data_IF_763231540129
#
_entry.id   IF_763231540129
#
_cell.length_a   1.000
_cell.length_b   1.000
_cell.length_c   1.000
_cell.angle_alpha   90.00
_cell.angle_beta   90.00
_cell.angle_gamma   90.00
#
_symmetry.space_group_name_H-M   'P 1'
#
loop_
_entity.id
_entity.type
_entity.pdbx_description
1 polymer ?
#
# COMPACT_ATOMS: atom_id res chain seq x y z
N UNK A 1 -4.69 46.10 43.46
CA UNK A 1 -5.83 44.87 43.13
C UNK A 1 -6.59 45.04 41.65
N UNK A 2 -6.27 44.08 40.70
CA UNK A 2 -5.99 42.77 40.96
C UNK A 2 -5.86 41.93 39.71
N UNK A 3 -5.32 41.45 39.34
CA UNK A 3 -5.37 40.27 37.80
C UNK A 3 -4.59 39.00 38.49
N UNK A 4 -4.86 38.44 39.84
CA UNK A 4 -4.24 36.85 39.71
C UNK A 4 -5.11 35.43 39.98
N UNK A 5 -6.63 36.13 39.52
CA UNK A 5 -7.62 35.26 39.89
C UNK A 5 -8.10 34.38 38.31
N UNK A 6 -7.61 35.46 37.58
CA UNK A 6 -8.39 34.51 35.70
C UNK A 6 -7.40 33.97 35.38
N UNK A 7 -6.06 34.11 35.65
CA UNK A 7 -4.68 32.85 35.49
C UNK A 7 -4.51 31.62 35.66
N UNK A 8 -4.94 31.91 36.84
CA UNK A 8 -5.24 30.30 37.73
C UNK A 8 -6.48 29.89 37.47
N UNK A 9 -7.11 30.18 37.15
CA UNK A 9 -8.49 29.57 36.40
C UNK A 9 -8.27 29.34 34.89
N UNK A 10 -7.71 29.90 33.91
CA UNK A 10 -7.57 29.37 32.78
C UNK A 10 -6.66 28.41 32.42
N UNK A 11 -5.69 28.17 33.73
CA UNK A 11 -4.45 27.45 33.33
C UNK A 11 -5.02 26.01 34.22
N UNK A 12 -5.61 26.45 35.17
CA UNK A 12 -6.62 25.00 35.12
C UNK A 12 -7.64 24.20 34.40
N UNK A 13 -7.66 24.91 33.67
CA UNK A 13 -8.97 24.75 32.43
C UNK A 13 -8.13 23.81 31.49
N UNK A 14 -6.95 24.48 31.51
CA UNK A 14 -5.88 24.04 30.47
C UNK A 14 -5.53 22.41 30.69
N UNK A 15 -4.91 22.67 32.46
CA UNK A 15 -4.53 21.19 32.99
C UNK A 15 -5.77 20.06 32.71
N UNK A 16 -7.21 20.90 32.54
CA UNK A 16 -8.04 20.19 33.24
C UNK A 16 -8.80 19.15 31.32
N UNK A 17 -8.49 20.07 30.45
CA UNK A 17 -8.69 20.02 29.30
C UNK A 17 -7.41 18.90 28.93
N UNK A 18 -6.19 18.78 28.88
CA UNK A 18 -5.20 17.89 28.35
C UNK A 18 -5.42 16.81 29.55
N UNK A 19 -5.49 16.87 30.55
CA UNK A 19 -6.14 15.33 31.22
C UNK A 19 -6.95 15.35 30.94
N UNK A 20 -8.37 15.61 29.98
CA UNK A 20 -8.99 14.92 29.52
C UNK A 20 -8.52 14.23 28.33
N UNK A 21 -7.72 15.10 27.64
CA UNK A 21 -7.35 15.06 26.22
C UNK A 21 -6.22 13.39 26.57
N UNK A 22 -5.51 13.58 27.71
CA UNK A 22 -4.50 12.40 27.44
C UNK A 22 -5.53 10.86 28.44
N UNK A 23 -6.64 10.97 28.89
CA UNK A 23 -7.26 10.10 29.74
C UNK A 23 -8.26 9.97 28.50
N UNK A 24 -8.64 9.73 27.42
CA UNK A 24 -9.37 9.74 26.43
C UNK A 24 -8.75 7.92 25.61
N UNK A 25 -9.73 7.27 25.48
CA UNK A 25 -9.08 6.21 25.03
C UNK A 25 -8.24 6.02 23.79
N UNK A 26 -8.73 6.53 23.28
CA UNK A 26 -7.75 7.17 22.09
C UNK A 26 -7.08 8.51 21.64
N UNK A 27 -6.64 8.98 22.25
CA UNK A 27 -6.15 10.04 22.08
C UNK A 27 -5.61 11.29 20.88
N UNK A 28 -5.14 10.06 19.91
CA UNK A 28 -4.50 10.74 18.82
C UNK A 28 -4.97 9.75 17.44
N UNK A 29 -6.21 9.12 17.70
CA UNK A 29 -7.16 8.82 17.02
C UNK A 29 -6.15 7.99 16.06
N UNK A 30 -5.63 6.82 16.89
CA UNK A 30 -4.62 5.55 16.25
C UNK A 30 -5.62 4.22 15.85
N UNK A 31 -6.48 4.15 16.50
CA UNK A 31 -7.28 3.09 16.87
C UNK A 31 -8.59 2.67 15.41
N UNK A 32 -8.49 1.44 15.06
CA UNK A 32 -9.46 0.99 14.01
C UNK A 32 -10.22 0.18 14.36
N UNK A 33 -11.60 0.19 13.96
CA UNK A 33 -12.64 -0.85 14.10
C UNK A 33 -12.05 -2.76 13.69
N UNK A 34 -12.11 -3.68 13.54
CA UNK A 34 -11.95 -4.93 12.93
C UNK A 34 -11.96 -4.86 11.36
N UNK A 35 -13.54 -3.92 11.15
CA UNK A 35 -14.36 -4.37 9.84
C UNK A 35 -15.14 -2.96 10.17
N UNK A 36 -14.42 -2.12 9.43
CA UNK A 36 -15.41 -0.61 8.52
C UNK A 36 -15.14 -0.35 7.36
N UNK A 37 -16.14 0.66 6.82
CA UNK A 37 -16.28 1.15 5.79
C UNK A 37 -15.22 1.93 5.29
N UNK A 38 -14.61 1.83 3.83
CA UNK A 38 -13.37 2.57 3.59
C UNK A 38 -13.82 3.85 3.29
N UNK A 39 -13.08 4.70 3.40
CA UNK A 39 -13.83 6.22 2.35
C UNK A 39 -13.50 6.28 0.59
N UNK A 40 -14.61 6.41 0.60
CA UNK A 40 -14.63 6.59 -0.73
C UNK A 40 -14.17 8.40 -1.57
N UNK A 41 -13.92 8.01 -2.73
CA UNK A 41 -13.48 9.61 -3.51
C UNK A 41 -13.88 9.28 -4.79
N UNK A 42 -13.65 10.55 -5.14
CA UNK A 42 -14.29 10.46 -6.93
C UNK A 42 -13.36 11.79 -7.45
N UNK A 43 -12.68 11.48 -8.93
CA UNK A 43 -12.25 12.64 -9.29
C UNK A 43 -13.37 14.10 -9.60
N UNK A 44 -12.26 14.98 -9.74
CA UNK A 44 -12.93 16.03 -9.82
C UNK A 44 -14.26 16.56 -10.98
N UNK A 45 -13.80 16.01 -11.92
CA UNK A 45 -14.35 15.30 -13.48
C UNK A 45 -14.38 14.19 -13.25
N UNK A 46 -15.65 13.61 -14.10
CA UNK A 46 -15.95 12.00 -14.46
C UNK A 46 -15.47 12.06 -15.69
N UNK A 47 -14.58 11.26 -16.35
CA UNK A 47 -14.49 10.68 -17.34
C UNK A 47 -15.18 9.59 -17.85
N UNK A 48 -16.33 9.25 -18.99
CA UNK A 48 -17.15 7.84 -19.16
C UNK A 48 -16.49 6.96 -19.55
N UNK A 49 -16.59 6.16 -18.46
CA UNK A 49 -15.36 5.28 -19.38
C UNK A 49 -15.60 4.22 -20.51
N UNK A 50 -15.13 4.25 -21.17
CA UNK A 50 -15.68 3.46 -22.38
C UNK A 50 -16.39 1.71 -21.77
N UNK A 51 -17.47 0.97 -23.21
CA UNK A 51 -17.63 0.42 -22.85
C UNK A 51 -16.83 -1.04 -22.20
N UNK A 52 -16.70 -1.35 -21.52
CA UNK A 52 -15.51 -2.70 -21.16
C UNK A 52 -15.58 -3.21 -21.99
N UNK A 53 -14.01 -3.98 -22.51
CA UNK A 53 -13.38 -4.99 -23.62
C UNK A 53 -13.61 -6.16 -22.70
N UNK A 54 -13.37 -6.99 -23.95
CA UNK A 54 -13.23 -8.92 -23.42
C UNK A 54 -12.32 -8.73 -21.97
N UNK A 55 -10.99 -7.70 -21.65
CA UNK A 55 -10.37 -7.80 -20.85
C UNK A 55 -10.17 -6.44 -20.28
N UNK A 56 -9.68 -6.63 -18.64
CA UNK A 56 -9.76 -5.47 -18.51
C UNK A 56 -8.06 -5.59 -17.46
N UNK A 57 -6.96 -4.37 -18.09
CA UNK A 57 -5.86 -3.92 -17.69
C UNK A 57 -5.85 -3.21 -15.72
N UNK A 58 -5.56 -4.63 -15.15
CA UNK A 58 -5.16 -4.13 -13.28
C UNK A 58 -3.61 -3.91 -13.66
N UNK A 59 -3.35 -2.69 -12.62
CA UNK A 59 -2.23 -2.21 -11.92
C UNK A 59 -2.14 -2.29 -10.73
N UNK A 60 -0.95 -2.99 -10.22
CA UNK A 60 -0.63 -2.61 -8.34
C UNK A 60 0.87 -1.73 -8.57
N UNK A 61 1.24 -1.28 -7.90
CA UNK A 61 1.91 -0.57 -7.32
C UNK A 61 2.03 -0.05 -5.79
N UNK A 62 3.30 -0.31 -5.52
CA UNK A 62 3.60 0.48 -4.01
C UNK A 62 4.25 2.09 -4.57
N UNK A 63 3.93 3.22 -4.32
CA UNK A 63 4.02 4.27 -4.18
C UNK A 63 4.69 5.17 -3.71
N UNK A 64 5.27 4.62 -2.34
CA UNK A 64 6.12 5.24 -1.50
C UNK A 64 5.73 6.23 -0.69
N UNK A 65 4.36 6.70 -0.51
CA UNK A 65 4.03 7.83 -0.08
C UNK A 65 4.50 9.14 -1.06
N UNK A 66 4.97 9.04 -2.35
CA UNK A 66 4.96 9.98 -3.15
C UNK A 66 6.85 10.02 -3.27
N UNK A 67 7.48 9.51 -2.17
CA UNK A 67 8.75 10.06 -2.27
C UNK A 67 9.90 9.87 -3.51
N UNK A 68 9.54 9.23 -4.41
CA UNK A 68 10.34 8.75 -5.60
C UNK A 68 11.70 7.60 -4.97
N UNK A 69 12.83 8.36 -5.16
CA UNK A 69 13.60 7.67 -4.21
C UNK A 69 14.63 8.79 -3.16
N UNK A 70 13.92 9.80 -2.83
CA UNK A 70 13.86 10.49 -1.45
C UNK A 70 14.97 9.44 -0.65
N UNK A 71 16.00 9.60 0.07
CA UNK A 71 16.89 8.95 1.35
C UNK A 71 15.83 9.01 2.15
N UNK A 72 14.81 8.31 2.83
CA UNK A 72 13.98 8.57 4.18
C UNK A 72 15.30 7.86 5.35
N UNK A 73 14.76 7.68 6.69
CA UNK A 73 15.65 7.64 8.00
C UNK A 73 15.36 5.84 8.01
N UNK A 74 13.87 6.05 8.04
CA UNK A 74 13.32 4.63 8.09
C UNK A 74 14.31 3.44 6.85
N UNK A 75 14.60 4.07 6.00
CA UNK A 75 15.28 3.35 4.49
C UNK A 75 16.86 2.95 4.66
N UNK A 76 17.28 3.86 5.89
CA UNK A 76 18.47 3.62 6.13
C UNK A 76 19.72 4.56 4.92
N UNK A 77 18.97 4.75 4.01
CA UNK A 77 20.23 5.38 3.24
C UNK A 77 20.26 7.08 3.61
N UNK A 78 19.42 7.82 4.15
CA UNK A 78 19.75 9.25 3.98
C UNK A 78 18.99 10.01 5.72
N UNK A 79 18.76 11.00 5.94
CA UNK A 79 18.09 11.41 7.38
C UNK A 79 16.76 12.29 6.83
N UNK A 80 16.23 11.93 5.70
CA UNK A 80 15.05 12.83 5.70
C UNK A 80 13.55 12.06 5.89
N UNK A 81 12.93 12.74 6.34
CA UNK A 81 11.13 12.52 7.55
C UNK A 81 10.54 13.26 6.44
N UNK A 82 10.76 14.45 6.04
CA UNK A 82 9.27 15.43 5.80
C UNK A 82 10.20 15.64 4.63
N UNK A 83 8.87 15.64 3.00
CA UNK A 83 9.16 16.07 1.87
C UNK A 83 8.77 17.82 1.93
N UNK A 84 8.80 17.97 1.15
CA UNK A 84 8.72 20.01 0.83
C UNK A 84 7.38 19.65 -0.21
N UNK A 85 6.48 20.61 -0.22
CA UNK A 85 5.53 20.30 -1.39
C UNK A 85 5.82 20.04 -2.04
N UNK A 86 6.81 20.84 -2.90
CA UNK A 86 6.96 20.84 -4.44
C UNK A 86 7.66 19.12 -4.97
N UNK A 87 8.55 18.84 -3.62
CA UNK A 87 9.05 17.32 -4.37
C UNK A 87 7.89 16.09 -4.22
N UNK A 88 6.80 15.89 -3.27
CA UNK A 88 5.50 15.37 -3.39
C UNK A 88 4.61 15.39 -4.64
N UNK A 89 5.12 16.82 -5.22
CA UNK A 89 3.81 16.98 -6.26
C UNK A 89 4.53 16.95 -7.40
N UNK A 90 5.94 16.74 -7.77
CA UNK A 90 6.73 16.63 -9.01
C UNK A 90 7.07 14.92 -8.90
N UNK A 91 7.50 14.11 -7.61
CA UNK A 91 6.98 12.82 -7.75
C UNK A 91 5.59 12.30 -8.04
N UNK A 92 4.48 12.74 -7.23
CA UNK A 92 3.31 12.18 -7.98
C UNK A 92 3.09 12.54 -9.42
N UNK A 93 3.67 13.83 -10.17
CA UNK A 93 3.59 13.94 -11.20
C UNK A 93 4.30 12.48 -12.26
N UNK A 94 5.19 12.18 -11.84
CA UNK A 94 5.85 10.83 -12.62
C UNK A 94 5.16 10.19 -12.09
N UNK A 95 4.56 9.95 -11.44
CA UNK A 95 3.94 8.33 -10.67
C UNK A 95 2.38 8.26 -11.63
N UNK A 96 1.83 9.54 -12.04
CA UNK A 96 0.73 9.70 -12.86
C UNK A 96 1.39 9.97 -14.39
N UNK A 97 2.05 10.79 -15.02
CA UNK A 97 2.65 10.36 -15.93
C UNK A 97 2.62 8.67 -16.17
N UNK A 98 3.34 7.81 -15.31
CA UNK A 98 3.47 6.39 -15.62
C UNK A 98 1.83 5.58 -15.61
N UNK A 99 1.25 6.35 -14.86
CA UNK A 99 -0.57 5.36 -14.42
C UNK A 99 -0.89 6.44 -16.42
N UNK A 100 -1.09 7.50 -16.85
CA UNK A 100 -1.38 7.44 -17.48
C UNK A 100 -0.74 6.75 -19.16
N UNK A 101 0.28 6.47 -19.01
CA UNK A 101 1.24 5.94 -19.82
C UNK A 101 0.52 4.45 -19.99
N UNK A 102 0.19 3.68 -18.63
CA UNK A 102 -0.56 2.17 -18.85
C UNK A 102 -1.81 2.29 -18.94
N UNK A 103 -2.69 3.72 -18.55
CA UNK A 103 -4.17 3.36 -18.80
C UNK A 103 -4.63 2.37 -18.12
N UNK A 104 -4.49 1.95 -16.69
CA UNK A 104 -5.58 1.11 -16.45
C UNK A 104 -6.69 0.99 -16.22
N UNK A 105 -7.09 0.32 -16.22
CA UNK A 105 -8.47 0.05 -15.92
C UNK A 105 -9.31 0.35 -14.56
N UNK A 106 -8.14 -0.23 -13.68
CA UNK A 106 -8.31 -0.41 -11.86
C UNK A 106 -6.90 -0.40 -11.66
N UNK A 107 -6.35 0.45 -10.42
CA UNK A 107 -5.25 0.49 -9.85
C UNK A 107 -5.68 0.51 -8.25
N UNK A 108 -4.37 -0.55 -7.88
CA UNK A 108 -3.96 -1.04 -6.52
C UNK A 108 -3.06 -0.26 -5.75
N UNK A 109 -3.18 0.29 -5.04
CA UNK A 109 -1.92 1.40 -4.60
C UNK A 109 -1.91 1.19 -3.11
N UNK A 110 -0.57 1.03 -2.32
CA UNK A 110 -0.26 0.81 -1.63
C UNK A 110 0.67 1.77 -0.99
N UNK A 111 1.08 2.32 0.05
CA UNK A 111 1.67 3.45 0.44
C UNK A 111 1.49 4.38 0.17
N UNK A 112 -0.32 4.96 0.37
CA UNK A 112 -0.79 6.38 -0.26
C UNK A 112 -1.12 7.42 0.72
N UNK A 113 -0.44 8.42 0.84
CA UNK A 113 -0.79 9.46 2.20
C UNK A 113 -1.94 10.21 1.70
N UNK A 114 -2.54 10.31 2.69
CA UNK A 114 -3.66 11.26 3.13
C UNK A 114 -3.51 12.43 4.16
N UNK A 115 -2.99 13.75 3.81
CA UNK A 115 -2.90 14.47 4.86
C UNK A 115 -1.92 14.27 5.68
N UNK A 116 -1.07 13.49 5.60
CA UNK A 116 0.12 13.02 6.72
C UNK A 116 1.59 14.19 6.46
N UNK A 117 1.88 14.93 7.54
CA UNK A 117 2.93 15.93 7.61
C UNK A 117 3.73 15.49 6.75
N UNK A 118 5.05 14.36 6.60
CA UNK A 118 5.77 13.88 5.82
C UNK A 118 5.26 13.94 4.14
N UNK A 119 4.14 14.19 4.08
CA UNK A 119 3.74 14.58 2.68
C UNK A 119 3.49 16.23 2.66
N UNK A 120 3.58 17.06 3.08
CA UNK A 120 3.24 18.23 3.03
C UNK A 120 1.41 18.05 2.90
N UNK A 121 0.85 17.44 3.89
CA UNK A 121 -0.07 17.51 3.84
C UNK A 121 -1.50 17.39 2.93
N UNK A 122 -0.44 16.42 1.53
CA UNK A 122 -1.37 16.43 0.40
C UNK A 122 -2.19 15.61 0.16
N UNK A 123 -3.43 15.41 -0.79
CA UNK A 123 -4.24 14.45 -0.59
C UNK A 123 -3.78 13.70 -1.75
N UNK A 124 -2.87 12.72 -1.41
CA UNK A 124 -2.35 11.81 -2.65
C UNK A 124 -3.54 11.17 -3.83
N UNK A 125 -4.28 10.40 -2.94
CA UNK A 125 -5.25 9.93 -3.26
C UNK A 125 -6.11 10.85 -4.02
N UNK A 126 -7.05 12.01 -3.85
CA UNK A 126 -7.80 12.45 -4.64
C UNK A 126 -6.66 13.68 -5.44
N UNK A 127 -5.39 13.34 -5.64
CA UNK A 127 -4.19 14.36 -6.61
C UNK A 127 -4.11 13.25 -7.61
N UNK A 128 -4.23 11.99 -7.45
CA UNK A 128 -3.98 10.62 -8.83
C UNK A 128 -5.35 10.96 -8.95
N UNK A 129 -6.46 11.00 -8.93
CA UNK A 129 -7.96 10.96 -9.61
C UNK A 129 -7.81 12.26 -10.52
N UNK A 130 -7.34 13.23 -9.73
CA UNK A 130 -7.90 14.75 -10.87
C UNK A 130 -6.51 14.45 -12.15
N UNK A 131 -5.56 13.88 -11.99
CA UNK A 131 -4.49 13.83 -12.74
C UNK A 131 -3.87 12.59 -13.32
N UNK A 132 -4.96 11.22 -13.26
CA UNK A 132 -5.27 10.06 -14.13
C UNK A 132 -6.42 10.09 -15.15
N UNK A 133 -6.79 9.14 -15.88
CA UNK A 133 -8.22 8.32 -16.28
C UNK A 133 -8.97 8.11 -15.23
N UNK A 134 -8.48 7.73 -14.55
CA UNK A 134 -9.20 7.11 -12.97
C UNK A 134 -10.26 8.02 -12.79
N UNK A 135 -11.99 7.89 -12.16
CA UNK A 135 -12.84 8.39 -11.59
C UNK A 135 -13.02 8.26 -10.16
N UNK A 136 -12.89 6.92 -9.90
CA UNK A 136 -13.35 6.91 -8.31
C UNK A 136 -12.04 5.92 -7.90
N UNK A 137 -12.21 5.96 -6.50
CA UNK A 137 -11.40 5.46 -5.45
C UNK A 137 -11.68 4.60 -4.26
N UNK A 138 -11.44 3.99 -3.15
CA UNK A 138 -11.52 3.61 -1.93
C UNK A 138 -10.20 3.99 -1.46
N UNK A 139 -10.11 4.05 -0.30
CA UNK A 139 -8.93 4.18 0.69
C UNK A 139 -9.31 3.52 1.89
N UNK A 140 -8.25 2.81 2.35
CA UNK A 140 -8.30 2.55 3.85
C UNK A 140 -6.65 2.51 4.44
N UNK A 141 -6.71 3.46 5.32
CA UNK A 141 -5.27 3.85 6.07
C UNK A 141 -5.10 2.43 7.20
N UNK A 142 -4.05 2.17 6.92
CA UNK A 142 -3.19 1.32 7.73
C UNK A 142 -2.15 2.24 8.85
N UNK A 143 -2.33 3.72 8.84
CA UNK A 143 -1.33 4.21 9.60
C UNK A 143 -2.07 5.43 10.00
N UNK A 144 -2.12 5.70 11.14
CA UNK A 144 -2.97 6.76 11.28
C UNK A 144 -2.50 7.47 13.02
N UNK A 145 -2.27 8.93 12.95
CA UNK A 145 -2.26 9.61 14.18
C UNK A 145 -2.63 11.03 13.96
N UNK A 146 -2.93 11.16 14.67
CA UNK A 146 -2.82 13.02 14.94
C UNK A 146 -1.88 13.38 14.92
N UNK A 147 -0.88 12.99 15.82
CA UNK A 147 0.65 12.79 15.80
C UNK A 147 1.44 11.98 16.50
N UNK A 148 2.59 11.49 15.98
CA UNK A 148 3.65 10.72 16.16
C UNK A 148 4.33 11.36 16.84
N UNK A 149 4.80 11.38 18.05
CA UNK A 149 5.29 11.63 18.90
C UNK A 149 7.16 11.54 18.88
N UNK A 150 7.63 10.76 17.62
CA UNK A 150 9.09 10.10 17.47
C UNK A 150 9.47 11.01 15.71
N UNK A 151 10.89 10.66 15.60
CA UNK A 151 11.91 11.56 15.00
C UNK A 151 10.97 12.66 13.45
N UNK A 152 10.21 12.94 14.53
CA UNK A 152 9.40 14.47 13.37
C UNK A 152 8.91 13.76 12.83
N UNK A 153 8.10 12.65 12.44
CA UNK A 153 6.83 12.34 12.08
C UNK A 153 5.77 13.07 11.74
N UNK A 154 5.19 13.26 13.36
CA UNK A 154 4.24 14.08 13.27
C UNK A 154 2.83 13.97 12.71
N UNK A 155 1.61 14.04 12.22
CA UNK A 155 0.73 13.71 11.31
C UNK A 155 1.13 12.90 10.65
N UNK A 156 0.15 11.46 10.99
CA UNK A 156 0.41 10.56 9.73
C UNK A 156 -0.97 9.81 9.53
N UNK A 157 -1.01 9.62 8.16
CA UNK A 157 -2.77 8.91 7.43
C UNK A 157 -2.20 8.41 5.99
N UNK A 158 -1.73 7.55 5.96
CA UNK A 158 -0.98 6.23 4.93
C UNK A 158 -2.15 5.20 5.31
N UNK A 159 -2.41 4.53 3.99
CA UNK A 159 -2.99 3.43 3.83
C UNK A 159 -2.85 2.89 2.36
N UNK A 160 -3.62 2.26 2.32
CA UNK A 160 -3.85 1.54 0.61
C UNK A 160 -5.31 2.30 -0.09
N UNK A 161 -5.26 2.04 -1.40
CA UNK A 161 -6.16 2.71 -2.25
C UNK A 161 -6.15 1.86 -3.41
N UNK A 162 -7.74 1.38 -3.40
CA UNK A 162 -8.23 1.04 -5.07
C UNK A 162 -8.84 2.33 -6.33
N UNK A 163 -7.99 2.93 -7.22
CA UNK A 163 -8.43 3.49 -8.10
C UNK A 163 -9.42 2.73 -9.44
N UNK A 164 -10.31 3.27 -10.04
CA UNK A 164 -11.23 2.77 -11.00
C UNK A 164 -11.73 3.71 -12.14
N UNK A 165 -11.43 3.40 -13.14
CA UNK A 165 -12.47 3.80 -14.02
C UNK A 165 -13.79 4.19 -14.14
N UNK A 166 -14.34 3.08 -13.07
CA UNK A 166 -15.83 2.53 -13.06
C UNK A 166 -16.46 2.50 -11.74
N UNK A 167 -17.34 3.13 -11.67
CA UNK A 167 -18.09 3.24 -10.71
C UNK A 167 -18.30 2.10 -8.97
N UNK A 168 -17.21 2.40 -8.23
CA UNK A 168 -17.04 1.66 -6.57
C UNK A 168 -18.70 1.71 -6.18
N UNK A 169 -19.29 0.45 -6.37
CA UNK A 169 -20.94 0.05 -5.30
C UNK A 169 -20.41 -0.16 -3.76
N UNK A 170 -19.47 -0.36 -3.21
CA UNK A 170 -19.11 -0.94 -1.74
C UNK A 170 -17.59 -0.94 -1.90
N UNK A 171 -16.86 -0.60 -0.55
CA UNK A 171 -16.02 -0.86 -0.83
C UNK A 171 -15.52 -0.67 1.52
N UNK A 172 -14.83 -1.56 1.93
CA UNK A 172 -14.59 -2.27 3.01
C UNK A 172 -12.64 -2.62 3.44
N UNK A 173 -12.87 -2.03 4.89
CA UNK A 173 -11.32 -1.85 5.54
C UNK A 173 -11.83 -3.05 6.02
N UNK A 174 -10.93 -4.32 6.35
CA UNK A 174 -10.88 -5.44 7.47
C UNK A 174 -9.45 -5.52 7.93
N UNK A 175 -9.29 -4.93 9.24
CA UNK A 175 -8.16 -5.07 10.09
C UNK A 175 -7.04 -6.62 10.35
N UNK A 176 -6.05 -6.82 10.02
CA UNK A 176 -5.23 -7.86 9.86
C UNK A 176 -3.95 -7.79 11.39
N UNK A 177 -4.12 -8.83 11.67
CA UNK A 177 -3.32 -8.60 13.19
C UNK A 177 -2.07 -7.71 13.35
N UNK A 178 -2.06 -7.09 14.53
CA UNK A 178 -0.92 -6.72 14.94
C UNK A 178 0.88 -7.39 15.52
N UNK A 179 1.68 -6.66 15.28
CA UNK A 179 2.80 -7.32 15.29
C UNK A 179 2.94 -7.46 17.27
N UNK A 180 2.98 -8.59 17.35
CA UNK A 180 2.38 -9.31 18.99
C UNK A 180 4.16 -8.64 20.19
N UNK A 181 4.85 -8.92 18.82
CA UNK A 181 6.53 -8.46 19.73
C UNK A 181 6.67 -7.20 19.83
N UNK A 182 6.39 -5.95 19.27
CA UNK A 182 5.86 -4.93 19.78
C UNK A 182 5.27 -4.96 20.69
N UNK A 183 6.31 -3.78 21.75
CA UNK A 183 5.63 -2.85 22.95
C UNK A 183 4.17 -1.99 22.93
N UNK A 184 3.31 -2.05 23.48
CA UNK A 184 2.38 -1.27 23.75
C UNK A 184 1.97 0.13 23.19
N UNK A 185 3.09 0.65 23.41
CA UNK A 185 3.48 2.27 22.92
C UNK A 185 3.63 1.99 21.78
N UNK A 186 4.47 1.31 21.20
CA UNK A 186 5.18 0.80 19.78
C UNK A 186 4.05 0.52 18.86
N UNK A 187 2.76 -0.26 19.33
CA UNK A 187 1.92 -0.84 18.32
C UNK A 187 0.86 0.15 18.43
N UNK A 188 0.80 1.33 19.59
CA UNK A 188 -0.09 2.38 19.31
C UNK A 188 0.51 3.36 18.68
N UNK A 189 1.43 3.74 18.26
CA UNK A 189 1.40 4.02 17.22
C UNK A 189 1.85 4.07 16.43
N UNK A 190 2.08 3.03 15.52
CA UNK A 190 2.22 1.88 14.75
C UNK A 190 1.49 1.43 14.06
N UNK A 191 1.58 0.74 12.88
CA UNK A 191 0.98 0.36 11.64
C UNK A 191 0.10 -0.60 11.97
N UNK A 192 -0.92 -0.35 11.36
CA UNK A 192 -2.00 -1.45 11.52
C UNK A 192 -2.73 -1.96 9.80
N UNK A 193 -2.04 -2.99 9.80
CA UNK A 193 -2.26 -3.37 8.45
C UNK A 193 -3.56 -3.80 8.09
N UNK A 194 -3.71 -3.70 6.68
CA UNK A 194 -5.93 -3.64 5.99
C UNK A 194 -5.46 -4.51 5.48
N UNK A 195 -6.98 -5.18 4.73
CA UNK A 195 -7.03 -6.03 3.75
C UNK A 195 -8.50 -4.85 3.09
N UNK A 196 -7.98 -3.91 1.83
CA UNK A 196 -9.31 -3.49 1.49
C UNK A 196 -9.90 -3.87 0.24
N UNK A 197 -11.61 -4.08 0.58
CA UNK A 197 -12.02 -4.37 -0.70
C UNK A 197 -12.98 -3.58 -1.04
N UNK A 198 -12.94 -3.63 -2.13
CA UNK A 198 -13.99 -2.74 -3.17
C UNK A 198 -14.83 -3.77 -4.17
N UNK A 199 -16.03 -3.52 -4.50
CA UNK A 199 -17.08 -4.15 -5.65
C UNK A 199 -17.29 -2.73 -6.60
N UNK A 200 -16.85 -3.50 -7.66
CA UNK A 200 -16.31 -2.26 -8.54
C UNK A 200 -17.30 -3.15 -10.02
N UNK A 201 -18.20 -1.98 -10.47
CA UNK A 201 -19.22 -1.81 -11.57
C UNK A 201 -18.77 -1.92 -12.96
N UNK A 202 -18.06 -3.24 -13.61
CA UNK A 202 -17.69 -3.16 -14.56
C UNK A 202 -18.84 -3.32 -15.76
N UNK A 203 -19.63 -2.56 -16.04
CA UNK A 203 -20.41 -2.55 -17.32
C UNK A 203 -22.07 -3.47 -16.92
N UNK A 204 -22.30 -3.18 -15.81
CA UNK A 204 -23.36 -4.48 -15.32
C UNK A 204 -22.80 -5.31 -14.47
N UNK A 205 -21.58 -5.78 -14.57
CA UNK A 205 -21.32 -6.84 -13.83
C UNK A 205 -19.92 -6.89 -12.54
N UNK A 206 -20.39 -7.12 -11.48
CA UNK A 206 -19.42 -6.99 -10.60
C UNK A 206 -18.14 -7.37 -10.66
N UNK A 207 -16.90 -6.94 -10.01
CA UNK A 207 -15.35 -7.24 -9.59
C UNK A 207 -15.44 -6.75 -8.36
N UNK A 208 -14.66 -8.06 -7.54
CA UNK A 208 -14.47 -8.14 -6.25
C UNK A 208 -13.07 -6.96 -6.44
N UNK A 209 -12.37 -5.90 -5.86
CA UNK A 209 -10.84 -6.24 -6.18
C UNK A 209 -10.08 -6.15 -4.50
N UNK A 210 -9.29 -6.81 -3.49
CA UNK A 210 -8.85 -7.10 -2.59
C UNK A 210 -7.28 -6.35 -2.80
N UNK A 211 -6.74 -5.13 -1.76
CA UNK A 211 -6.07 -5.02 -1.60
C UNK A 211 -5.18 -4.72 -0.83
N UNK A 212 -3.81 -5.00 -0.43
CA UNK A 212 -3.13 -5.35 1.12
C UNK A 212 -1.79 -5.04 0.84
N UNK A 213 -1.66 -4.53 1.25
CA UNK A 213 0.20 -4.53 2.08
C UNK A 213 0.78 -5.10 3.70
N UNK A 214 1.33 -6.12 3.31
CA UNK A 214 1.81 -7.20 4.81
C UNK A 214 2.78 -6.59 5.44
N UNK A 215 2.99 -6.29 6.61
CA UNK A 215 4.37 -6.33 7.33
C UNK A 215 5.60 -6.45 7.05
N UNK A 216 6.55 -5.95 6.56
CA UNK A 216 8.08 -6.18 6.54
C UNK A 216 8.46 -6.49 7.56
N UNK A 217 8.63 -5.96 8.73
CA UNK A 217 9.44 -6.21 9.82
C UNK A 217 9.17 -7.09 11.13
N UNK A 218 8.96 -8.40 10.77
CA UNK A 218 7.86 -9.00 11.83
C UNK A 218 8.67 -10.52 11.94
N UNK A 219 8.94 -11.34 12.93
CA UNK A 219 10.23 -12.16 13.55
C UNK A 219 9.04 -13.24 14.11
N UNK A 220 7.90 -12.47 14.53
CA UNK A 220 6.63 -13.31 15.75
C UNK A 220 6.04 -14.21 14.54
N UNK A 221 5.91 -14.31 13.40
CA UNK A 221 4.96 -14.93 12.37
C UNK A 221 3.75 -14.65 12.19
N UNK A 222 3.77 -12.66 12.46
CA UNK A 222 2.55 -12.02 12.45
C UNK A 222 2.19 -11.59 10.56
N UNK A 223 3.33 -12.15 9.71
CA UNK A 223 3.45 -11.76 8.59
C UNK A 223 2.57 -12.77 7.67
N UNK A 224 3.29 -13.73 8.73
CA UNK A 224 2.67 -15.33 7.47
C UNK A 224 1.46 -15.53 8.09
N UNK A 225 0.49 -15.05 9.06
CA UNK A 225 -1.04 -15.05 9.61
C UNK A 225 -1.36 -14.02 8.94
N UNK A 226 -1.14 -12.79 8.32
CA UNK A 226 -1.79 -11.67 7.59
C UNK A 226 -1.60 -12.63 5.60
N UNK A 227 -0.65 -13.29 5.25
CA UNK A 227 -1.10 -13.90 4.17
C UNK A 227 -1.92 -14.54 4.39
N UNK A 228 -2.11 -15.70 5.54
CA UNK A 228 -3.10 -16.48 5.68
C UNK A 228 -4.56 -16.04 5.48
N UNK A 229 -4.69 -14.83 6.44
CA UNK A 229 -6.32 -14.12 6.08
C UNK A 229 -6.48 -13.77 5.08
N UNK A 230 -5.13 -13.17 4.04
CA UNK A 230 -5.29 -12.65 2.63
C UNK A 230 -6.00 -13.85 1.82
N UNK A 231 -5.35 -15.25 1.81
CA UNK A 231 -6.03 -16.31 1.26
C UNK A 231 -7.57 -16.83 1.68
N UNK A 232 -7.33 -16.64 3.17
CA UNK A 232 -9.35 -17.29 3.57
C UNK A 232 -10.03 -15.68 2.79
N UNK A 233 -9.95 -15.05 2.74
CA UNK A 233 -10.42 -14.11 2.41
C UNK A 233 -10.91 -14.21 0.68
N UNK A 234 -9.85 -14.38 0.22
CA UNK A 234 -9.72 -14.86 -1.27
C UNK A 234 -10.68 -16.60 -1.19
N UNK A 235 -10.60 -17.27 -0.25
CA UNK A 235 -11.68 -18.52 -0.73
C UNK A 235 -13.28 -18.17 -0.41
N UNK A 236 -13.08 -17.12 0.68
CA UNK A 236 -14.65 -16.74 1.00
C UNK A 236 -15.04 -16.27 -0.36
N UNK A 237 -14.37 -15.47 -1.13
CA UNK A 237 -14.68 -14.22 -1.96
C UNK A 237 -15.48 -15.21 -3.22
N UNK A 238 -14.59 -16.31 -3.64
CA UNK A 238 -14.77 -17.66 -4.39
C UNK A 238 -15.61 -18.31 -4.42
N UNK A 239 -16.19 -18.35 -3.13
CA UNK A 239 -17.02 -19.28 -2.65
C UNK A 239 -18.76 -18.77 -2.47
N UNK A 240 -18.25 -17.46 -2.49
CA UNK A 240 -19.75 -16.60 -2.95
C UNK A 240 -20.09 -16.11 -4.72
N UNK A 241 -19.25 -17.26 -5.26
CA UNK A 241 -19.17 -17.46 -6.94
C UNK A 241 -18.67 -15.37 -7.38
N UNK A 242 -18.21 -14.56 -6.93
CA UNK A 242 -17.98 -13.36 -6.95
C UNK A 242 -16.07 -13.62 -8.02
N UNK A 243 -16.03 -13.23 -9.22
CA UNK A 243 -14.90 -12.44 -9.80
C UNK A 243 -14.01 -12.04 -8.96
N UNK A 244 -12.83 -12.40 -8.72
CA UNK A 244 -11.63 -10.82 -7.73
C UNK A 244 -10.35 -10.86 -8.03
N UNK A 245 -9.82 -9.84 -8.44
CA UNK A 245 -8.52 -9.45 -8.33
C UNK A 245 -8.14 -9.15 -6.92
N UNK A 246 -6.69 -10.12 -6.49
CA UNK A 246 -6.69 -9.75 -5.03
C UNK A 246 -5.16 -9.49 -5.17
N UNK A 247 -4.37 -8.64 -4.69
CA UNK A 247 -2.80 -8.54 -4.58
C UNK A 247 -2.73 -7.52 -3.44
N UNK A 248 -1.12 -6.86 -3.70
CA UNK A 248 -0.02 -5.89 -3.72
C UNK A 248 1.51 -6.32 -2.92
N UNK A 249 1.50 -5.44 -2.14
CA UNK A 249 3.28 -5.86 -1.41
C UNK A 249 2.66 -6.28 -0.54
N UNK A 250 2.94 -7.70 -1.05
CA UNK A 250 3.20 -9.00 0.36
C UNK A 250 4.67 -9.16 1.52
N UNK A 251 5.38 -8.38 0.82
CA UNK A 251 6.90 -8.45 1.62
C UNK A 251 7.61 -9.86 2.06
N UNK A 252 6.85 -10.84 0.63
CA UNK A 252 7.54 -11.89 0.93
C UNK A 252 7.91 -12.64 -0.27
N UNK A 253 9.15 -12.80 -0.32
CA UNK A 253 9.65 -13.68 -1.63
C UNK A 253 8.53 -14.85 -1.90
N UNK A 254 8.53 -15.31 -3.11
CA UNK A 254 8.04 -16.22 -4.31
C UNK A 254 8.83 -17.44 -3.98
N UNK A 255 8.10 -18.68 -4.12
CA UNK A 255 8.98 -19.87 -3.96
C UNK A 255 9.91 -20.08 -5.19
N UNK A 256 11.04 -20.65 -4.89
CA UNK A 256 12.16 -21.06 -5.37
C UNK A 256 12.92 -19.60 -6.41
N UNK A 257 13.02 -18.60 -5.42
CA UNK A 257 13.66 -17.34 -5.07
C UNK A 257 15.13 -17.91 -5.24
N UNK A 258 15.89 -17.48 -5.80
CA UNK A 258 17.53 -17.80 -5.53
C UNK A 258 18.17 -17.00 -4.59
N UNK A 259 18.07 -15.66 -4.86
CA UNK A 259 18.61 -14.83 -3.52
C UNK A 259 17.38 -14.47 -2.41
N UNK A 260 18.05 -14.54 -1.13
CA UNK A 260 17.05 -15.29 -0.43
C UNK A 260 17.38 -14.10 1.18
N UNK A 261 18.43 -14.04 0.90
CA UNK A 261 19.14 -13.12 1.91
C UNK A 261 20.77 -12.51 1.46
N UNK A 262 21.51 -11.35 2.32
CA UNK A 262 22.44 -10.80 1.97
C UNK A 262 22.04 -9.90 0.85
N UNK A 263 20.84 -8.88 0.79
CA UNK A 263 20.66 -8.03 -0.24
C UNK A 263 20.96 -6.64 -0.20
N UNK A 264 21.85 -6.12 -1.18
CA UNK A 264 23.28 -5.03 -1.88
C UNK A 264 22.41 -4.08 -0.92
N UNK A 265 21.11 -3.72 -0.98
CA UNK A 265 20.34 -2.18 -0.22
C UNK A 265 20.28 -2.64 1.08
N UNK A 266 20.51 -3.83 1.97
CA UNK A 266 19.86 -3.99 3.18
C UNK A 266 21.72 -3.00 4.06
N UNK A 267 21.25 -2.17 3.79
CA UNK A 267 22.43 -0.95 4.79
C UNK A 267 21.86 -0.63 6.22
N UNK A 268 20.47 -1.22 6.41
CA UNK A 268 20.68 -0.74 8.03
C UNK A 268 21.02 -1.23 9.40
N UNK A 269 21.84 -0.92 10.18
CA UNK A 269 22.54 -1.47 11.39
C UNK A 269 21.46 -1.72 12.36
N UNK A 270 20.20 -1.28 12.34
CA UNK A 270 19.45 -1.32 13.59
C UNK A 270 18.64 -2.90 13.08
N UNK A 271 18.39 -3.80 13.97
CA UNK A 271 17.37 -4.92 14.18
C UNK A 271 16.46 -4.48 13.83
N UNK A 272 15.50 -3.25 13.90
CA UNK A 272 14.27 -3.40 14.27
C UNK A 272 14.14 -2.62 12.55
N UNK A 273 14.84 -1.98 11.79
CA UNK A 273 14.50 -2.16 10.66
C UNK A 273 15.26 -3.46 9.38
N UNK A 274 15.75 -4.18 9.69
CA UNK A 274 16.32 -5.11 9.14
C UNK A 274 15.36 -6.25 8.66
N UNK A 275 15.15 -6.49 7.49
CA UNK A 275 14.09 -7.21 6.63
C UNK A 275 15.30 -7.62 5.11
N UNK A 276 15.91 -7.87 5.76
CA UNK A 276 16.69 -9.20 4.82
C UNK A 276 17.01 -10.22 4.79
N UNK A 277 16.53 -10.98 5.37
CA UNK A 277 16.67 -12.55 5.76
C UNK A 277 15.22 -13.54 5.16
N UNK A 278 14.88 -13.66 4.59
CA UNK A 278 13.30 -14.85 3.85
C UNK A 278 13.74 -16.20 3.54
N UNK A 279 14.24 -16.65 4.43
CA UNK A 279 14.93 -18.17 4.26
C UNK A 279 13.64 -18.96 4.89
N UNK A 280 13.30 -18.24 5.84
CA UNK A 280 12.02 -19.46 6.57
C UNK A 280 10.69 -18.77 6.57
N UNK A 281 10.66 -18.06 5.39
CA UNK A 281 9.43 -17.85 4.73
C UNK A 281 9.50 -18.49 2.92
N UNK A 282 10.16 -18.61 2.73
CA UNK A 282 10.00 -19.18 1.15
C UNK A 282 9.21 -20.00 0.87
N UNK A 283 8.34 -20.68 1.18
CA UNK A 283 7.22 -21.29 0.95
C UNK A 283 5.86 -20.93 1.49
N UNK A 284 5.72 -19.46 1.93
CA UNK A 284 4.45 -19.00 2.52
C UNK A 284 3.50 -18.52 1.18
N UNK A 285 3.99 -17.55 0.31
CA UNK A 285 3.42 -17.80 -0.34
C UNK A 285 2.77 -19.35 -1.20
N UNK A 286 3.38 -20.27 -1.23
CA UNK A 286 2.60 -21.31 -2.10
C UNK A 286 1.14 -21.69 -2.12
N UNK A 287 0.48 -21.55 -0.99
CA UNK A 287 -1.27 -21.82 -1.15
C UNK A 287 -1.65 -20.54 -2.32
N UNK A 288 -1.49 -19.41 -2.63
CA UNK A 288 -1.21 -18.20 -3.32
C UNK A 288 -1.09 -18.95 -4.50
N UNK A 289 -0.36 -19.57 -5.16
CA UNK A 289 0.38 -19.66 -6.28
C UNK A 289 -0.39 -21.16 -6.64
N UNK A 290 -0.76 -22.01 -5.73
CA UNK A 290 -1.63 -23.37 -6.22
C UNK A 290 -3.23 -22.99 -6.12
N UNK A 291 -3.33 -21.80 -5.91
CA UNK A 291 -5.03 -21.99 -5.48
C UNK A 291 -5.70 -21.31 -6.53
N UNK A 292 -4.54 -20.06 -7.19
CA UNK A 292 -5.10 -19.16 -7.90
C UNK A 292 -4.23 -18.58 -8.84
N UNK A 293 -4.73 -18.31 -10.30
CA UNK A 293 -3.88 -17.97 -11.38
C UNK A 293 -3.27 -16.56 -10.96
N UNK A 294 -1.65 -16.33 -11.67
CA UNK A 294 -0.98 -15.35 -10.97
C UNK A 294 -0.95 -14.48 -11.63
N UNK A 295 -0.68 -13.15 -11.76
CA UNK A 295 -0.14 -12.09 -13.21
C UNK A 295 1.19 -12.74 -13.31
N UNK A 296 1.77 -12.90 -12.58
CA UNK A 296 3.19 -14.00 -12.93
C UNK A 296 3.24 -15.08 -12.64
N UNK A 297 3.20 -15.75 -13.17
CA UNK A 297 3.33 -17.27 -13.23
C UNK A 297 4.62 -18.18 -12.32
N UNK A 298 3.86 -18.60 -11.52
CA UNK A 298 5.31 -19.32 -10.57
C UNK A 298 6.48 -20.06 -11.50
N UNK A 299 5.84 -20.99 -12.08
CA UNK A 299 6.84 -21.34 -13.61
C UNK A 299 8.11 -20.46 -14.60
N UNK A 300 7.39 -19.10 -14.92
CA UNK A 300 7.88 -18.52 -15.31
C UNK A 300 9.19 -17.78 -14.41
N UNK A 301 8.46 -16.87 -13.12
CA UNK A 301 9.50 -16.92 -12.27
C UNK A 301 10.49 -17.22 -11.61
N UNK A 302 10.21 -18.72 -11.60
CA UNK A 302 11.50 -19.82 -11.26
C UNK A 302 12.13 -19.91 -12.58
N UNK A 303 11.91 -19.74 -13.88
CA UNK A 303 12.86 -20.05 -15.09
C UNK A 303 14.00 -18.89 -15.14
N UNK A 304 13.19 -17.50 -14.79
CA UNK A 304 14.27 -16.56 -14.64
C UNK A 304 13.60 -15.44 -13.66
N UNK A 305 14.17 -15.07 -12.21
CA UNK A 305 13.82 -14.43 -10.90
C UNK A 305 14.08 -13.08 -11.80
N UNK A 306 15.15 -12.91 -12.52
CA UNK A 306 15.56 -11.31 -12.54
C UNK A 306 14.37 -10.62 -13.61
N UNK A 307 13.83 -10.87 -14.47
CA UNK A 307 12.84 -10.51 -14.56
C UNK A 307 11.43 -9.69 -14.63
N UNK A 308 11.42 -9.94 -13.45
CA UNK A 308 10.57 -9.66 -12.18
C UNK A 308 10.53 -9.72 -10.98
N UNK A 309 11.44 -8.90 -10.31
CA UNK A 309 12.18 -8.45 -9.59
C UNK A 309 11.08 -7.31 -9.44
N UNK A 310 10.66 -6.48 -7.75
CA UNK A 310 9.70 -5.49 -7.90
C UNK A 310 10.29 -4.19 -6.72
N UNK A 311 11.30 -4.53 -6.29
CA UNK A 311 12.03 -4.06 -5.07
C UNK A 311 13.44 -3.61 -5.19
N UNK A 312 13.60 -2.03 -4.69
CA UNK A 312 15.15 -2.27 -3.89
C UNK A 312 14.76 -0.68 -3.35
N UNK A 313 15.71 -0.28 -1.53
CA UNK A 313 15.72 0.51 -1.30
C UNK A 313 17.08 1.78 -1.98
N UNK A 314 18.30 0.84 -2.67
CA UNK A 314 19.26 1.59 -2.93
C UNK A 314 18.73 2.36 -4.49
N UNK A 315 18.87 3.59 -4.64
CA UNK A 315 18.82 4.45 -5.46
C UNK A 315 19.64 3.97 -6.26
N UNK A 316 20.42 3.83 -6.79
CA UNK A 316 22.19 3.81 -7.29
C UNK A 316 21.88 2.06 -8.02
N UNK A 317 20.96 1.52 -7.57
CA UNK A 317 20.92 -0.04 -7.60
C UNK A 317 19.72 -0.29 -9.27
N UNK A 318 19.60 -1.96 -8.99
CA UNK A 318 18.96 -2.03 -9.53
C UNK A 318 17.68 -3.14 -9.21
N UNK A 319 16.10 -3.77 -9.60
CA UNK A 319 15.54 -4.19 -8.66
C UNK A 319 15.83 -5.61 -8.26
N UNK A 320 16.21 -6.00 -7.06
CA UNK A 320 16.53 -6.83 -6.23
C UNK A 320 15.40 -8.33 -5.55
N UNK A 321 14.73 -7.83 -5.44
CA UNK A 321 13.52 -8.05 -4.72
C UNK A 321 12.17 -8.40 -5.71
N UNK A 322 11.45 -9.74 -5.49
CA UNK A 322 9.93 -9.46 -5.79
C UNK A 322 9.26 -9.64 -4.21
N UNK A 323 8.31 -8.73 -4.35
CA UNK A 323 7.28 -8.92 -3.19
C UNK A 323 6.17 -8.27 -3.74
N UNK A 324 5.66 -7.63 -5.28
CA UNK A 324 4.52 -7.04 -5.22
C UNK A 324 3.45 -8.37 -6.37
N UNK A 325 2.82 -8.60 -6.03
CA UNK A 325 1.67 -9.54 -6.67
C UNK A 325 0.27 -8.87 -6.89
N UNK A 326 -0.34 -9.87 -7.72
CA UNK A 326 -1.81 -10.05 -8.22
C UNK A 326 -2.69 -11.31 -8.25
N UNK A 327 -3.28 -11.67 -8.20
CA UNK A 327 -3.77 -13.05 -7.85
C UNK A 327 -5.24 -13.22 -8.43
N UNK A 328 -5.68 -13.99 -9.15
CA UNK A 328 -7.49 -13.72 -9.28
C UNK A 328 -8.34 -15.36 -9.11
N UNK A 329 -9.49 -15.35 -9.32
CA UNK A 329 -10.42 -17.01 -9.62
C UNK A 329 -10.54 -16.66 -11.06
N UNK A 330 -10.44 -15.80 -11.88
CA UNK A 330 -10.34 -15.97 -13.58
C UNK A 330 -9.49 -16.33 -13.99
N UNK A 331 -8.82 -15.91 -15.27
CA UNK A 331 -7.92 -15.90 -16.16
C UNK A 331 -7.18 -14.72 -16.24
N UNK A 332 -5.58 -14.18 -16.42
CA UNK A 332 -4.92 -13.42 -15.84
C UNK A 332 -4.38 -14.19 -17.42
N UNK A 333 -3.87 -12.60 -18.48
CA UNK A 333 -3.08 -13.33 -19.31
C UNK A 333 -2.13 -12.03 -19.39
N UNK A 334 -0.84 -11.80 -19.93
CA UNK A 334 0.06 -10.72 -20.51
C UNK A 334 0.95 -9.99 -19.69
N UNK A 335 0.73 -10.60 -18.25
CA UNK A 335 1.41 -10.08 -17.37
C UNK A 335 2.85 -9.05 -16.94
N UNK A 336 3.06 -8.37 -16.90
CA UNK A 336 4.67 -8.09 -16.81
C UNK A 336 5.08 -7.23 -15.33
N UNK A 337 6.08 -7.09 -14.83
CA UNK A 337 6.72 -6.23 -14.38
C UNK A 337 7.54 -5.00 -15.38
N UNK A 338 7.26 -3.84 -14.78
CA UNK A 338 7.87 -2.25 -15.63
C UNK A 338 9.07 -1.90 -14.95
N UNK A 339 10.16 -2.63 -15.13
CA UNK A 339 11.19 -2.68 -14.29
C UNK A 339 11.97 -1.66 -15.13
N UNK A 340 11.68 -1.01 -16.42
CA UNK A 340 12.79 -0.41 -17.03
C UNK A 340 11.97 0.61 -18.39
N UNK A 341 12.68 1.03 -19.10
CA UNK A 341 12.17 1.58 -20.60
C UNK A 341 11.66 0.29 -21.53
N UNK A 342 12.71 -0.60 -21.44
CA UNK A 342 12.51 -1.77 -22.22
C UNK A 342 11.37 -2.50 -21.58
N UNK A 343 10.93 -2.46 -20.91
CA UNK A 343 10.19 -3.49 -19.79
C UNK A 343 9.19 -2.66 -19.07
N UNK A 344 8.44 -2.37 -19.83
CA UNK A 344 7.21 -0.92 -19.85
C UNK A 344 6.90 0.25 -20.27
N UNK A 345 8.01 0.59 -21.16
CA UNK A 345 7.83 1.69 -22.07
C UNK A 345 8.44 3.23 -21.31
N UNK A 346 8.58 3.04 -20.25
CA UNK A 346 9.08 4.43 -19.27
C UNK A 346 9.56 3.98 -18.08
N UNK A 347 11.06 4.72 -17.66
CA UNK A 347 11.99 4.71 -16.34
C UNK A 347 10.94 4.27 -15.16
N UNK A 348 10.83 3.60 -14.39
CA UNK A 348 9.98 3.82 -13.24
C UNK A 348 10.98 3.68 -11.85
N UNK A 349 12.37 3.15 -12.22
CA UNK A 349 12.85 3.21 -11.05
C UNK A 349 13.38 4.69 -10.29
N UNK A 350 13.37 6.24 -10.89
CA UNK A 350 12.95 7.06 -10.31
C UNK A 350 11.84 7.15 -9.27
N UNK A 351 10.55 6.91 -9.96
CA UNK A 351 9.32 7.33 -9.58
C UNK A 351 8.99 6.74 -8.49
N UNK A 352 9.23 5.31 -8.08
CA UNK A 352 9.14 4.47 -6.37
C UNK A 352 10.48 3.77 -6.10
N UNK A 353 10.83 3.15 -4.91
CA UNK A 353 11.44 1.77 -4.97
C UNK A 353 10.94 0.74 -5.22
N UNK A 354 9.51 0.75 -5.49
CA UNK A 354 9.14 -0.42 -6.25
C UNK A 354 8.87 -0.18 -7.59
N UNK A 355 8.65 -1.48 -8.32
CA UNK A 355 8.29 -1.26 -9.83
C UNK A 355 6.89 -1.82 -10.37
N UNK A 356 6.12 -0.83 -10.71
CA UNK A 356 4.78 -1.44 -11.11
C UNK A 356 4.65 -2.78 -11.86
N UNK A 357 3.31 -3.70 -11.41
CA UNK A 357 3.39 -4.77 -11.76
C UNK A 357 1.70 -4.11 -12.98
N UNK A 358 1.32 -4.56 -14.24
CA UNK A 358 0.32 -4.96 -14.90
C UNK A 358 -0.03 -6.60 -15.23
N UNK A 359 -1.46 -6.39 -15.46
CA UNK A 359 -1.70 -8.01 -16.10
C UNK A 359 -3.28 -7.36 -16.70
N UNK A 360 -3.83 -8.65 -17.78
CA UNK A 360 -4.85 -8.62 -18.39
C UNK A 360 -5.98 -9.53 -17.99
N UNK A 361 -7.23 -9.32 -17.14
CA UNK A 361 -8.01 -9.70 -16.79
C UNK A 361 -8.89 -9.98 -17.79
N UNK A 362 -9.33 -11.15 -18.17
CA UNK A 362 -10.15 -11.51 -19.09
C UNK A 362 -11.60 -11.89 -18.45
N UNK A 363 -12.81 -10.79 -19.09
CA UNK A 363 -13.68 -11.10 -18.79
C UNK A 363 -14.94 -12.25 -19.11
N UNK A 364 -15.76 -12.69 -18.36
CA UNK A 364 -16.01 -13.94 -18.63
C UNK A 364 -17.71 -13.73 -19.76
#
# INVERSE_FOLDING_TARGET
>A
MAPTAHRKSFLSVITLSVLAFLLGCDPFHTQFNDSEKAQLYSASQIIAPAPPGPRLLIMDWNVKFGGGRIDFFFDCHGDEVLMTKSEVISNLQGLAEKIRQVDPDILLIQEVDTLSKRCAYVNQVKWLLDNTELNYAAYASQWKADYVPSDGIGRVNSGNAILSKYPILSAHRTALPLISEDDALTQYFYLKRNILTAVIDVGGRELTVINTHTSAYSHDGTKKQQIDILQEHMVETDSQSRLFVAGGDLNTLPPGTLKQWDFPDSVCTDEAFQADDYRDESDWLTPLYNDWDAAIPLVDYQADNSLYLTHTTDSGGFWNRKLDYLFTNGIFVNGMIHQDTSHGGMETMPLSDHAPLTVELELP
#
